data_IF_926700460330
#
_entry.id   IF_926700460330
#
_cell.length_a   1.000
_cell.length_b   1.000
_cell.length_c   1.000
_cell.angle_alpha   90.00
_cell.angle_beta   90.00
_cell.angle_gamma   90.00
#
_symmetry.space_group_name_H-M   'P 1'
#
loop_
_entity.id
_entity.type
_entity.pdbx_description
1 polymer ?
#
# COMPACT_ATOMS: atom_id res chain seq x y z
N UNK A 1 9.59 19.85 -8.38
CA UNK A 1 10.61 18.95 -8.82
C UNK A 1 10.91 18.19 -7.68
N UNK A 2 11.70 18.67 -6.65
CA UNK A 2 12.34 18.54 -5.50
C UNK A 2 11.91 17.04 -4.93
N UNK A 3 10.29 17.09 -4.83
CA UNK A 3 9.54 16.50 -4.09
C UNK A 3 9.26 15.31 -5.14
N UNK A 4 9.42 15.17 -6.30
CA UNK A 4 9.69 13.85 -7.27
C UNK A 4 10.45 12.87 -6.45
N UNK A 5 11.88 13.45 -6.05
CA UNK A 5 12.82 12.70 -5.59
C UNK A 5 12.64 11.84 -4.21
N UNK A 6 11.72 12.53 -3.49
CA UNK A 6 11.36 11.89 -2.19
C UNK A 6 10.49 10.52 -2.16
N UNK A 7 9.97 10.24 -3.66
CA UNK A 7 9.29 8.95 -3.98
C UNK A 7 10.05 7.97 -3.97
N UNK A 8 11.70 8.11 -4.49
CA UNK A 8 12.37 6.90 -5.05
C UNK A 8 12.95 6.55 -3.66
N UNK A 9 12.98 7.19 -2.08
CA UNK A 9 13.28 6.63 -1.18
C UNK A 9 12.53 5.68 -0.58
N UNK A 10 11.38 5.40 -1.31
CA UNK A 10 10.24 4.87 -0.47
C UNK A 10 10.67 3.10 -1.31
N UNK A 11 11.80 3.18 -1.97
CA UNK A 11 11.96 1.55 -2.54
C UNK A 11 11.33 0.83 -3.76
N UNK A 12 10.89 -0.17 -3.87
CA UNK A 12 9.19 -0.16 -5.01
C UNK A 12 8.21 0.45 -5.30
N UNK A 13 8.27 1.46 -4.44
CA UNK A 13 7.11 2.52 -4.28
C UNK A 13 6.84 3.06 -5.63
N UNK A 14 8.54 3.64 -6.28
CA UNK A 14 8.21 4.17 -7.66
C UNK A 14 7.54 3.30 -9.05
N UNK A 15 7.94 2.13 -8.91
CA UNK A 15 6.74 1.00 -9.90
C UNK A 15 5.49 0.84 -9.21
N UNK A 16 4.97 0.94 -8.26
CA UNK A 16 3.54 1.42 -7.97
C UNK A 16 3.22 2.39 -7.86
N UNK A 17 3.40 3.36 -7.88
CA UNK A 17 3.08 5.17 -8.13
C UNK A 17 2.45 5.02 -9.80
N UNK A 18 0.95 5.08 -9.30
CA UNK A 18 -0.08 5.32 -11.01
C UNK A 18 0.18 6.72 -11.37
N UNK A 19 -0.29 7.46 -10.24
CA UNK A 19 -0.31 9.04 -10.87
C UNK A 19 0.27 9.95 -9.84
N UNK A 20 1.37 11.39 -10.12
CA UNK A 20 1.36 12.20 -9.57
C UNK A 20 0.94 13.30 -10.10
N UNK A 21 0.26 14.04 -8.74
CA UNK A 21 -0.26 15.50 -9.48
C UNK A 21 0.48 16.39 -9.44
N UNK A 22 0.59 17.76 -10.25
CA UNK A 22 1.03 18.55 -9.98
C UNK A 22 1.18 19.38 -8.52
N UNK A 23 2.31 20.28 -8.08
CA UNK A 23 2.08 21.03 -6.79
C UNK A 23 0.47 21.92 -7.03
N UNK A 24 -0.15 21.57 -6.09
CA UNK A 24 -1.03 22.78 -5.97
C UNK A 24 -2.63 22.06 -6.69
N UNK A 25 -2.37 21.45 -7.42
CA UNK A 25 -3.25 20.92 -8.62
C UNK A 25 -3.84 19.95 -7.69
N UNK A 26 -5.48 19.93 -7.61
CA UNK A 26 -6.55 19.21 -7.16
C UNK A 26 -7.47 18.47 -8.02
N UNK A 27 -7.26 18.72 -9.35
CA UNK A 27 -8.08 17.86 -10.70
C UNK A 27 -6.85 16.56 -10.80
N UNK A 28 -7.62 14.82 -10.64
CA UNK A 28 -6.90 14.05 -10.62
C UNK A 28 -7.14 13.73 -12.26
N UNK A 29 -5.99 13.10 -13.04
CA UNK A 29 -5.53 12.58 -14.06
C UNK A 29 -6.67 11.40 -14.61
N UNK A 30 -5.63 10.68 -15.19
CA UNK A 30 -5.60 9.52 -16.02
C UNK A 30 -6.54 8.16 -15.07
N UNK A 31 -5.98 7.92 -13.59
CA UNK A 31 -6.50 6.93 -12.95
C UNK A 31 -7.78 7.62 -12.17
N UNK A 32 -8.43 8.86 -11.98
CA UNK A 32 -9.99 9.23 -11.60
C UNK A 32 -10.11 10.76 -12.40
N UNK A 33 -10.72 10.43 -13.51
CA UNK A 33 -9.92 11.51 -14.80
C UNK A 33 -11.37 12.59 -14.54
N UNK A 34 -10.63 13.98 -14.32
CA UNK A 34 -11.47 15.03 -13.72
C UNK A 34 -12.33 15.38 -11.98
N UNK A 35 -12.27 13.67 -11.37
CA UNK A 35 -12.56 14.01 -9.77
C UNK A 35 -11.42 15.12 -8.96
N UNK A 36 -11.56 15.81 -7.62
CA UNK A 36 -10.98 16.39 -7.34
C UNK A 36 -10.45 15.71 -6.25
N UNK A 37 -8.80 15.74 -6.42
CA UNK A 37 -8.34 14.94 -4.96
C UNK A 37 -8.37 14.99 -3.25
N UNK A 38 -9.46 16.49 -3.07
CA UNK A 38 -9.68 16.61 -2.13
C UNK A 38 -11.02 15.99 -1.37
N UNK A 39 -11.88 15.20 -2.25
CA UNK A 39 -13.06 14.63 -1.72
C UNK A 39 -12.94 13.58 -2.46
N UNK A 40 -12.41 12.79 -3.27
CA UNK A 40 -12.40 11.43 -3.87
C UNK A 40 -12.46 10.12 -3.15
N UNK A 41 -11.46 10.87 -2.26
CA UNK A 41 -11.41 9.40 -1.00
C UNK A 41 -12.52 9.40 -0.17
N UNK A 42 -12.93 7.77 0.65
CA UNK A 42 -13.88 8.28 1.63
C UNK A 42 -13.33 8.71 2.77
N UNK A 43 -12.60 8.83 3.05
CA UNK A 43 -11.77 9.43 4.56
C UNK A 43 -10.70 9.39 4.29
N UNK A 44 -9.90 10.73 4.52
CA UNK A 44 -8.39 11.08 4.87
C UNK A 44 -8.04 11.58 6.27
N UNK A 45 -6.49 10.81 6.71
CA UNK A 45 -6.09 11.34 7.52
C UNK A 45 -5.15 12.78 7.64
N UNK A 46 -5.32 13.64 8.52
CA UNK A 46 -4.22 14.50 8.29
C UNK A 46 -3.06 14.42 9.59
N UNK A 47 -2.09 14.67 9.60
CA UNK A 47 -0.82 14.49 10.07
C UNK A 47 -0.01 15.80 10.08
N UNK A 48 0.67 15.93 11.12
CA UNK A 48 1.42 17.36 11.56
C UNK A 48 2.58 16.56 12.45
N UNK A 49 3.66 16.98 11.97
CA UNK A 49 5.38 16.92 12.74
C UNK A 49 4.84 14.52 12.71
N UNK A 50 4.43 13.86 12.18
CA UNK A 50 4.22 12.72 12.29
C UNK A 50 3.25 12.36 12.87
N UNK A 51 2.28 13.08 13.27
CA UNK A 51 1.19 12.63 14.56
C UNK A 51 -0.05 12.64 13.83
N UNK A 52 -1.19 11.69 13.93
CA UNK A 52 -2.59 11.75 13.92
C UNK A 52 -3.06 12.51 14.25
N UNK A 53 -3.94 13.95 13.66
CA UNK A 53 -4.35 14.92 14.00
C UNK A 53 -5.68 14.78 14.25
N UNK A 54 -6.17 14.40 12.70
CA UNK A 54 -7.57 14.51 12.14
C UNK A 54 -8.14 13.35 11.38
N UNK A 55 -9.16 12.64 11.02
CA UNK A 55 -9.97 12.13 10.50
C UNK A 55 -10.99 12.74 9.67
N UNK A 56 -11.10 13.35 8.42
CA UNK A 56 -11.94 13.83 7.49
C UNK A 56 -12.36 13.10 6.58
N UNK A 57 -13.22 13.63 6.13
CA UNK A 57 -14.25 13.25 4.36
C UNK A 57 -13.78 13.86 3.38
N UNK A 58 -13.59 15.13 3.56
CA UNK A 58 -12.95 16.42 2.49
C UNK A 58 -11.68 16.98 3.62
N UNK A 59 -10.93 17.63 2.15
CA UNK A 59 -9.51 18.09 2.63
C UNK A 59 -9.64 19.69 2.06
N UNK A 60 -10.82 19.79 1.32
CA UNK A 60 -10.23 20.89 0.57
C UNK A 60 -9.70 22.30 1.59
N UNK A 61 -10.27 22.74 2.75
CA UNK A 61 -9.95 23.73 3.86
C UNK A 61 -8.49 22.99 4.40
N UNK A 62 -7.84 22.29 3.77
CA UNK A 62 -6.40 21.66 4.53
C UNK A 62 -5.43 21.73 3.54
N UNK A 63 -5.95 21.96 1.87
CA UNK A 63 -5.08 21.94 0.60
C UNK A 63 -4.08 22.89 0.49
N UNK A 64 -3.21 22.60 0.12
CA UNK A 64 -2.31 24.47 0.13
C UNK A 64 -1.31 23.80 -1.56
N UNK A 65 -0.95 25.09 -1.86
CA UNK A 65 -0.96 25.36 -3.30
C UNK A 65 0.62 24.75 -3.61
N UNK A 66 1.15 23.89 -2.64
CA UNK A 66 2.60 23.54 -3.02
C UNK A 66 2.23 22.03 -2.87
N UNK A 67 1.41 21.37 -2.49
CA UNK A 67 0.74 19.92 -2.49
C UNK A 67 1.14 19.72 -3.45
N UNK A 68 1.61 17.79 -3.29
CA UNK A 68 1.73 17.21 -4.31
C UNK A 68 0.96 15.92 -3.72
N UNK A 69 0.45 15.53 -4.73
CA UNK A 69 -0.68 13.82 -4.12
C UNK A 69 -0.36 12.73 -5.15
N UNK A 70 0.29 11.67 -4.63
CA UNK A 70 0.60 10.44 -5.41
C UNK A 70 -0.66 9.56 -4.67
N UNK A 71 -0.80 8.97 -6.46
CA UNK A 71 -1.76 7.65 -6.15
C UNK A 71 -0.51 6.46 -6.44
N UNK A 72 -1.14 5.35 -5.20
CA UNK A 72 0.04 4.52 -5.56
C UNK A 72 -1.02 3.04 -5.50
N UNK A 73 -1.05 2.54 -6.15
CA UNK A 73 -1.34 1.22 -6.39
C UNK A 73 -1.47 -0.06 -4.85
N UNK A 74 -2.39 -0.54 -5.38
CA UNK A 74 -3.00 -1.13 -3.99
C UNK A 74 -2.98 -3.00 -4.12
N UNK A 75 -2.62 -3.20 -3.21
CA UNK A 75 -2.85 -4.98 -2.95
C UNK A 75 -3.95 -5.90 -3.39
N UNK A 76 -5.03 -4.92 -2.82
CA UNK A 76 -6.30 -5.32 -3.27
C UNK A 76 -6.39 -5.45 -4.78
N UNK A 77 -5.71 -5.00 -5.86
CA UNK A 77 -5.97 -4.76 -7.38
C UNK A 77 -6.09 -5.95 -7.87
N UNK A 78 -4.42 -7.04 -7.37
CA UNK A 78 -4.23 -8.19 -7.70
C UNK A 78 -4.84 -9.12 -7.15
N UNK A 79 -5.93 -9.09 -5.86
CA UNK A 79 -6.47 -10.13 -5.44
C UNK A 79 -7.47 -10.78 -6.37
N UNK A 80 -8.29 -9.88 -6.67
CA UNK A 80 -9.02 -10.59 -8.04
C UNK A 80 -8.51 -11.80 -9.10
N UNK A 81 -7.27 -10.90 -9.37
CA UNK A 81 -6.13 -12.23 -10.08
C UNK A 81 -6.03 -13.70 -9.64
N UNK A 82 -5.62 -13.25 -8.66
CA UNK A 82 -5.41 -15.01 -7.61
C UNK A 82 -6.49 -15.46 -7.45
N UNK A 83 -7.63 -14.87 -6.96
CA UNK A 83 -9.25 -15.58 -6.72
C UNK A 83 -9.18 -16.26 -8.14
N UNK A 84 -8.91 -15.53 -9.42
CA UNK A 84 -9.88 -16.10 -11.01
C UNK A 84 -8.53 -17.39 -11.22
N UNK A 85 -6.97 -16.82 -11.12
CA UNK A 85 -5.95 -18.19 -10.65
C UNK A 85 -6.42 -19.08 -9.67
N UNK A 86 -7.24 -19.37 -8.81
CA UNK A 86 -8.05 -20.29 -7.97
C UNK A 86 -7.03 -20.31 -6.96
N UNK A 87 -6.42 -18.92 -6.66
CA UNK A 87 -5.68 -18.85 -5.24
C UNK A 87 -6.67 -18.36 -4.14
N UNK A 88 -6.57 -18.64 -3.09
CA UNK A 88 -7.69 -18.66 -2.03
C UNK A 88 -6.85 -17.40 -1.42
N UNK A 89 -7.67 -16.48 -0.48
CA UNK A 89 -7.54 -15.23 -0.38
C UNK A 89 -8.52 -14.73 1.02
N UNK A 90 -7.21 -15.28 2.03
CA UNK A 90 -7.83 -15.75 3.60
C UNK A 90 -8.54 -14.60 3.99
N UNK A 91 -8.04 -13.50 4.32
CA UNK A 91 -9.13 -12.47 4.81
C UNK A 91 -10.08 -12.21 4.40
N UNK A 92 -10.23 -12.31 2.55
CA UNK A 92 -11.21 -12.07 1.99
C UNK A 92 -12.31 -13.18 2.60
N UNK A 93 -12.23 -14.90 2.94
CA UNK A 93 -12.99 -15.95 3.49
C UNK A 93 -13.53 -15.50 4.80
N UNK A 94 -12.54 -14.74 5.56
CA UNK A 94 -13.17 -14.76 6.94
C UNK A 94 -13.76 -13.61 7.30
N UNK A 95 -13.64 -12.47 6.40
CA UNK A 95 -14.49 -11.19 6.72
C UNK A 95 -13.76 -10.26 7.11
N UNK A 96 -12.37 -10.42 7.74
CA UNK A 96 -11.26 -9.84 8.08
C UNK A 96 -10.41 -8.74 7.21
N UNK A 97 -9.83 -7.74 7.50
CA UNK A 97 -8.84 -7.11 6.91
C UNK A 97 -7.57 -7.82 6.70
N UNK A 98 -6.77 -7.49 5.99
CA UNK A 98 -5.46 -8.00 5.58
C UNK A 98 -4.56 -7.76 6.58
N UNK A 99 -3.89 -8.67 7.14
CA UNK A 99 -2.59 -8.83 7.99
C UNK A 99 -1.59 -8.00 7.63
N UNK A 100 -0.86 -7.02 8.15
CA UNK A 100 0.10 -6.41 7.55
C UNK A 100 1.00 -6.39 8.84
N UNK A 101 2.13 -6.66 8.84
CA UNK A 101 3.89 -6.39 9.70
C UNK A 101 4.80 -5.19 9.41
N UNK A 102 5.18 -4.44 10.26
CA UNK A 102 6.51 -4.03 10.28
C UNK A 102 7.68 -4.50 9.84
N UNK A 103 8.74 -4.53 9.25
CA UNK A 103 9.69 -5.62 8.57
C UNK A 103 11.13 -4.46 9.35
N UNK A 104 12.24 -5.67 8.83
CA UNK A 104 13.52 -4.98 9.01
C UNK A 104 14.01 -4.65 7.78
N UNK A 105 13.18 -4.35 6.91
CA UNK A 105 13.63 -4.52 5.26
C UNK A 105 13.81 -2.77 4.95
N UNK A 106 15.08 -1.92 5.50
CA UNK A 106 15.15 -0.66 5.26
C UNK A 106 14.80 0.14 3.62
N UNK A 107 13.98 0.91 3.64
CA UNK A 107 13.83 1.60 2.58
C UNK A 107 14.69 2.54 1.87
N UNK A 108 15.29 2.87 0.84
CA UNK A 108 16.26 3.81 0.36
C UNK A 108 16.03 5.01 0.86
N UNK A 109 16.60 5.46 1.47
CA UNK A 109 16.70 7.25 2.12
C UNK A 109 16.41 7.90 0.90
N UNK A 110 15.21 9.23 0.79
CA UNK A 110 15.62 10.45 0.08
C UNK A 110 15.19 11.71 0.81
N UNK A 111 15.78 12.50 0.94
CA UNK A 111 15.71 13.41 1.71
C UNK A 111 15.78 13.04 3.19
N UNK A 112 14.35 13.36 3.70
CA UNK A 112 13.94 13.11 5.19
C UNK A 112 13.31 11.87 5.28
N UNK A 113 12.41 11.38 4.22
CA UNK A 113 11.67 9.97 4.07
C UNK A 113 12.92 8.87 4.24
N UNK A 114 12.87 7.78 5.30
CA UNK A 114 13.55 6.76 5.55
C UNK A 114 12.74 5.86 6.12
N UNK A 115 13.04 4.83 6.86
CA UNK A 115 12.14 3.59 7.70
C UNK A 115 12.39 2.27 6.99
N UNK A 116 11.24 1.71 7.58
CA UNK A 116 11.12 0.27 6.94
C UNK A 116 9.73 -0.13 6.06
N UNK A 117 9.78 -1.35 5.45
CA UNK A 117 8.95 -1.77 4.77
C UNK A 117 8.38 -2.35 5.38
N UNK A 118 7.04 -1.81 4.75
CA UNK A 118 5.70 -2.79 5.96
C UNK A 118 5.24 -3.78 4.85
N UNK A 119 4.60 -4.97 4.81
CA UNK A 119 4.58 -6.05 4.03
C UNK A 119 2.94 -6.35 4.68
N UNK A 120 2.35 -6.79 3.58
CA UNK A 120 0.94 -7.62 3.62
C UNK A 120 0.96 -9.06 3.32
N UNK A 121 0.41 -9.53 4.61
CA UNK A 121 0.52 -11.12 4.58
C UNK A 121 -0.67 -12.02 3.54
N UNK A 122 -0.31 -13.20 3.22
CA UNK A 122 -1.58 -13.95 2.74
C UNK A 122 -0.94 -15.58 2.64
N UNK A 123 -1.89 -16.04 3.69
CA UNK A 123 -1.46 -17.29 3.99
C UNK A 123 -1.49 -18.44 2.44
N UNK A 124 -0.89 -19.01 1.90
CA UNK A 124 -1.08 -19.44 0.56
C UNK A 124 -0.92 -21.26 0.34
N UNK A 125 -1.72 -22.12 -0.09
CA UNK A 125 -1.65 -23.58 -0.26
C UNK A 125 0.13 -23.77 -0.73
N UNK A 126 0.52 -24.34 -0.31
CA UNK A 126 1.93 -24.59 -0.40
C UNK A 126 2.17 -25.52 -1.97
N UNK A 127 1.31 -25.73 -2.58
CA UNK A 127 1.21 -26.34 -4.43
C UNK A 127 0.43 -25.15 -4.64
N UNK A 128 0.07 -23.86 -4.59
CA UNK A 128 -0.37 -22.78 -5.38
C UNK A 128 0.44 -21.28 -4.84
N UNK A 129 1.87 -21.62 -4.12
CA UNK A 129 2.73 -20.66 -4.03
C UNK A 129 3.23 -19.98 -4.81
N UNK A 130 3.34 -21.02 -6.13
CA UNK A 130 4.48 -20.81 -7.32
C UNK A 130 3.23 -20.10 -8.13
N UNK A 131 2.43 -20.58 -8.35
CA UNK A 131 1.17 -19.74 -8.97
C UNK A 131 0.75 -18.05 -8.26
N UNK A 132 0.94 -17.96 -7.03
CA UNK A 132 0.96 -16.75 -6.64
C UNK A 132 1.71 -16.07 -6.69
N UNK A 133 2.83 -16.10 -6.92
CA UNK A 133 4.12 -15.39 -7.54
C UNK A 133 3.53 -14.84 -8.73
N UNK A 134 3.93 -16.25 -9.62
CA UNK A 134 3.47 -15.75 -11.41
C UNK A 134 2.48 -14.39 -11.39
N UNK A 135 0.97 -14.49 -10.82
CA UNK A 135 0.00 -13.79 -11.06
C UNK A 135 0.45 -12.31 -10.65
N UNK A 136 0.67 -12.25 -9.41
CA UNK A 136 0.93 -11.33 -8.72
C UNK A 136 2.38 -10.36 -9.46
N UNK A 137 3.72 -11.45 -10.15
CA UNK A 137 4.80 -11.12 -10.78
C UNK A 137 4.37 -9.91 -11.93
N UNK A 138 2.75 -10.21 -12.64
CA UNK A 138 2.34 -9.80 -13.61
C UNK A 138 2.12 -8.25 -13.46
N UNK A 139 1.68 -7.62 -12.32
CA UNK A 139 1.44 -6.38 -11.70
C UNK A 139 1.93 -6.00 -11.15
N UNK A 140 3.21 -5.26 -11.37
CA UNK A 140 4.35 -4.78 -11.04
C UNK A 140 3.73 -3.45 -10.24
N UNK A 141 2.56 -2.26 -11.06
CA UNK A 141 2.02 -1.50 -10.53
C UNK A 141 0.95 -1.57 -9.18
N UNK A 142 0.90 -3.10 -8.85
CA UNK A 142 0.13 -3.00 -7.86
C UNK A 142 0.31 -3.81 -6.89
N UNK A 143 1.99 -3.42 -6.50
CA UNK A 143 2.66 -4.57 -5.68
C UNK A 143 3.86 -5.79 -6.27
N UNK A 144 3.59 -6.30 -7.33
CA UNK A 144 4.03 -7.10 -8.10
C UNK A 144 4.22 -8.47 -7.39
N UNK A 145 5.46 -8.89 -7.45
CA UNK A 145 6.13 -10.30 -6.83
C UNK A 145 6.21 -10.42 -4.98
N UNK A 146 5.80 -11.11 -4.31
CA UNK A 146 6.35 -10.75 -3.01
C UNK A 146 7.96 -10.89 -2.70
N UNK A 147 7.76 -10.31 -1.42
CA UNK A 147 9.53 -10.09 -0.77
C UNK A 147 9.87 -10.82 0.22
N UNK A 148 8.89 -11.96 0.57
CA UNK A 148 9.17 -13.03 1.62
C UNK A 148 8.23 -14.03 1.39
N UNK A 149 8.84 -15.36 1.33
CA UNK A 149 7.91 -16.44 1.16
C UNK A 149 8.55 -17.61 2.65
N UNK A 150 7.55 -18.11 3.43
CA UNK A 150 7.60 -18.51 4.31
C UNK A 150 8.46 -17.74 5.68
N UNK A 151 9.25 -18.64 6.48
CA UNK A 151 10.09 -17.77 7.35
C UNK A 151 9.65 -16.35 7.53
N UNK A 152 8.87 -16.07 8.50
CA UNK A 152 8.42 -14.59 9.18
C UNK A 152 9.75 -13.77 9.32
N UNK A 153 10.32 -14.80 10.44
CA UNK A 153 11.53 -14.42 11.14
C UNK A 153 12.56 -13.47 10.16
N UNK A 154 12.95 -13.82 9.16
CA UNK A 154 13.67 -13.71 8.17
C UNK A 154 13.48 -12.11 7.73
N UNK A 155 12.18 -11.62 7.83
CA UNK A 155 11.70 -10.41 7.81
C UNK A 155 11.67 -9.51 8.96
N UNK A 156 11.41 -10.15 10.52
CA UNK A 156 11.94 -9.27 11.53
C UNK A 156 10.43 -9.32 12.25
N UNK A 157 9.85 -10.18 11.39
CA UNK A 157 8.85 -10.84 12.35
C UNK A 157 8.78 -11.61 13.33
N UNK A 158 8.28 -11.11 14.56
CA UNK A 158 8.47 -12.32 15.99
C UNK A 158 7.14 -12.94 15.65
N UNK A 159 6.31 -12.68 15.43
CA UNK A 159 4.81 -13.40 15.53
C UNK A 159 3.83 -12.96 14.51
N UNK A 160 3.85 -14.39 13.22
CA UNK A 160 2.42 -13.89 12.33
C UNK A 160 1.30 -13.98 12.69
N UNK A 161 0.93 -14.32 13.57
CA UNK A 161 -0.42 -14.22 14.40
C UNK A 161 -0.79 -12.87 14.76
N UNK A 162 0.33 -12.25 15.24
CA UNK A 162 0.36 -10.87 15.54
C UNK A 162 0.64 -9.46 14.55
N UNK A 163 -0.68 -8.84 14.01
CA UNK A 163 -0.20 -8.26 13.14
C UNK A 163 0.01 -6.46 13.64
N UNK A 164 0.85 -5.61 12.88
CA UNK A 164 0.92 -4.56 13.44
C UNK A 164 -0.60 -3.49 13.20
N UNK A 165 -1.03 -4.08 12.03
CA UNK A 165 -1.98 -3.42 11.15
C UNK A 165 -2.87 -4.57 10.68
N UNK A 166 -4.40 -4.55 10.81
CA UNK A 166 -5.26 -5.05 9.89
C UNK A 166 -5.50 -6.27 11.21
N UNK A 167 -5.76 -7.39 10.54
CA UNK A 167 -6.67 -8.69 11.45
C UNK A 167 -6.16 -9.55 11.28
N UNK A 168 -5.39 -10.54 12.09
CA UNK A 168 -4.96 -11.99 12.11
C UNK A 168 -5.77 -12.63 11.43
N UNK A 169 -4.93 -13.63 10.65
CA UNK A 169 -5.92 -14.64 10.23
C UNK A 169 -5.41 -15.61 10.47
N UNK A 170 -6.76 -17.10 9.35
CA UNK A 170 -5.74 -18.37 9.94
C UNK A 170 -4.61 -18.71 8.84
N UNK A 171 -3.76 -19.40 9.57
CA UNK A 171 -2.88 -19.88 8.83
C UNK A 171 -3.19 -21.59 8.62
N UNK A 172 -3.44 -22.47 7.77
CA UNK A 172 -3.66 -23.71 8.10
C UNK A 172 -2.90 -24.42 7.57
N UNK A 173 -2.70 -26.18 8.40
CA UNK A 173 -1.96 -26.62 7.88
C UNK A 173 -1.69 -26.94 6.56
N UNK A 174 -0.25 -27.12 6.19
CA UNK A 174 0.11 -26.78 4.72
C UNK A 174 -0.01 -25.57 3.78
N UNK A 175 -0.07 -24.53 4.85
CA UNK A 175 0.19 -23.12 3.92
C UNK A 175 1.55 -22.48 4.41
N UNK A 176 1.22 -22.24 3.40
CA UNK A 176 2.77 -20.85 3.52
C UNK A 176 2.40 -19.44 3.73
N UNK A 177 3.15 -18.44 5.00
CA UNK A 177 2.90 -17.15 5.08
C UNK A 177 3.20 -16.60 3.67
N UNK A 178 2.94 -15.67 2.76
CA UNK A 178 4.06 -15.43 1.75
C UNK A 178 3.52 -13.56 2.08
N UNK A 179 4.50 -12.81 1.53
CA UNK A 179 4.39 -11.18 2.20
C UNK A 179 4.15 -10.82 1.02
N UNK A 180 3.51 -9.47 0.69
CA UNK A 180 4.06 -8.11 -0.22
C UNK A 180 4.08 -7.36 -0.06
N UNK A 181 4.56 -6.56 -0.60
CA UNK A 181 5.16 -4.90 0.07
C UNK A 181 3.40 -3.85 0.08
N UNK A 182 3.68 -3.12 0.96
CA UNK A 182 2.06 -2.83 1.61
C UNK A 182 1.46 -1.57 1.21
N UNK A 183 0.83 -0.81 0.48
CA UNK A 183 0.93 0.55 0.90
C UNK A 183 0.83 1.59 1.77
N UNK A 184 0.56 0.53 2.77
CA UNK A 184 0.80 1.64 4.08
C UNK A 184 2.60 2.39 4.29
N UNK A 185 3.47 1.23 3.90
CA UNK A 185 5.05 1.80 3.79
C UNK A 185 5.18 3.28 3.54
N UNK A 186 3.92 4.08 2.79
CA UNK A 186 4.40 5.73 2.81
C UNK A 186 3.93 6.11 4.30
N UNK A 187 2.71 5.27 4.21
CA UNK A 187 2.33 6.58 6.17
C UNK A 187 3.27 5.76 7.44
N UNK A 188 3.53 4.34 7.12
CA UNK A 188 4.67 4.70 8.19
C UNK A 188 6.26 5.59 7.82
N UNK A 189 6.50 5.84 6.43
CA UNK A 189 7.73 6.79 6.01
C UNK A 189 7.57 7.77 6.43
N UNK A 190 6.21 8.60 6.14
CA UNK A 190 5.49 9.88 6.51
C UNK A 190 5.54 9.86 7.97
N UNK A 191 5.28 9.04 9.04
CA UNK A 191 5.13 8.99 10.40
C UNK A 191 6.67 9.21 11.16
N UNK A 192 7.54 8.21 10.36
CA UNK A 192 9.11 8.40 10.82
C UNK A 192 9.74 9.36 10.38
N UNK A 193 9.71 9.69 9.22
CA UNK A 193 10.19 11.36 8.94
C UNK A 193 9.49 12.54 10.11
N UNK A 194 8.43 12.80 10.31
CA UNK A 194 7.74 13.27 10.91
C UNK A 194 7.89 14.95 10.39
N UNK A 195 7.43 14.87 9.38
CA UNK A 195 6.98 15.90 8.56
C UNK A 195 6.20 16.87 8.88
N UNK A 196 6.72 18.31 8.78
CA UNK A 196 5.57 19.09 9.50
C UNK A 196 4.31 18.83 8.83
N UNK A 197 3.67 18.53 8.01
CA UNK A 197 2.34 18.50 7.13
C UNK A 197 2.35 17.04 5.79
N UNK A 198 1.00 16.36 6.47
CA UNK A 198 0.90 15.67 5.01
C UNK A 198 -0.57 14.53 5.77
N UNK A 199 -0.84 14.74 4.25
CA UNK A 199 -2.48 13.80 4.11
C UNK A 199 -2.60 12.84 3.89
N UNK A 200 -2.54 11.33 4.29
CA UNK A 200 -2.82 10.39 3.81
C UNK A 200 -4.69 9.69 4.00
N UNK A 201 -5.02 8.41 2.59
CA UNK A 201 -6.04 8.56 3.16
C UNK A 201 -5.95 7.86 4.17
N UNK A 202 -7.45 7.10 4.38
CA UNK A 202 -7.41 6.47 5.95
C UNK A 202 -7.50 4.79 5.62
N UNK A 203 -6.42 3.97 5.95
CA UNK A 203 -6.79 2.55 6.12
C UNK A 203 -8.32 1.87 5.63
N UNK A 204 -8.37 1.21 4.33
CA UNK A 204 -9.92 0.58 4.53
C UNK A 204 -10.46 1.13 3.38
N UNK A 205 -9.88 2.80 3.34
CA UNK A 205 -10.99 4.08 2.73
C UNK A 205 -10.21 4.38 1.30
N UNK A 206 -9.88 3.41 0.39
CA UNK A 206 -9.46 3.81 -0.92
C UNK A 206 -10.10 4.20 -2.09
N UNK A 207 -9.44 5.15 -3.12
CA UNK A 207 -10.35 5.75 -4.11
C UNK A 207 -10.15 4.30 -5.34
N UNK A 208 -11.32 4.42 -5.56
CA UNK A 208 -11.70 3.64 -6.81
C UNK A 208 -11.73 4.49 -8.15
N UNK A 209 -10.69 4.04 -8.95
CA UNK A 209 -10.32 4.31 -10.46
C UNK A 209 -11.06 3.93 -11.41
N UNK A 210 -10.94 4.73 -12.52
CA UNK A 210 -12.16 4.67 -13.57
C UNK A 210 -10.85 3.17 -14.55
N UNK A 211 -9.48 2.97 -13.93
CA UNK A 211 -8.67 2.05 -14.95
C UNK A 211 -9.50 0.77 -14.29
N UNK A 212 -9.85 -0.13 -15.15
CA UNK A 212 -9.74 -1.42 -14.33
C UNK A 212 -8.42 -2.06 -13.88
N UNK A 213 -8.51 -3.50 -12.67
CA UNK A 213 -7.45 -3.88 -12.78
C UNK A 213 -6.72 -4.38 -13.77
N UNK A 214 -7.32 -5.34 -14.70
CA UNK A 214 -6.71 -5.80 -15.17
C UNK A 214 -5.66 -4.59 -16.39
N UNK A 215 -5.77 -3.43 -16.49
CA UNK A 215 -4.72 -2.76 -17.32
C UNK A 215 -3.40 -2.19 -16.50
N UNK A 216 -3.58 -2.77 -15.29
CA UNK A 216 -2.43 -2.33 -14.29
C UNK A 216 -1.63 -3.65 -14.37
N UNK A 217 -2.15 -4.76 -15.22
CA UNK A 217 -1.16 -5.39 -15.81
C UNK A 217 0.25 -5.20 -16.95
N UNK A 218 1.34 -4.72 -16.40
CA UNK A 218 2.32 -4.99 -17.63
C UNK A 218 2.29 -3.41 -18.65
#
# INVERSE_FOLDING_TARGET
IRDYYASRGLGDVYKRQLEVGEAGCRQMGAMARGDDVCTAFPKYRIWRAGELVEEVTDISAYWQDDLVYFLIGCSFSFESELLQAGVPVRHIEEGRNVPMFNTNLALEPAGVFHGNMVVSMRPIPHDLVVRSVQVTSAMPRVHGAPVQIGDPAAIGIADVHCPDYGDSVTIRPGEVPVFWPCGVTPQAAVMAAKVPFAITHAPGHMLITDVPNTMLKY
#
